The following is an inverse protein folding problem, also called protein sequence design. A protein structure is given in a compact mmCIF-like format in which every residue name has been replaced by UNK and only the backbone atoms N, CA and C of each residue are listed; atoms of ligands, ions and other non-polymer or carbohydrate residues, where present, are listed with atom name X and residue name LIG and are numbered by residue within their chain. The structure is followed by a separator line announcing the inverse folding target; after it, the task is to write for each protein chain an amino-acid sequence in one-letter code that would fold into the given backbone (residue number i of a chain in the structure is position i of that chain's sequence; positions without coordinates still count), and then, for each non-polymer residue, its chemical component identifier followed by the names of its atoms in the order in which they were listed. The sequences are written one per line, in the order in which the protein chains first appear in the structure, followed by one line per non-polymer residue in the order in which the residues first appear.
data_IF_987403323875
#
_entry.id   IF_987403323875
#
_cell.length_a   1.000
_cell.length_b   1.000
_cell.length_c   1.000
_cell.angle_alpha   90.00
_cell.angle_beta   90.00
_cell.angle_gamma   90.00
#
_symmetry.space_group_name_H-M   'P 1'
#
loop_
_entity.id
_entity.type
_entity.pdbx_description
1 polymer ?
#
# COMPACT_ATOMS: atom_id res chain seq x y z
N UNK A 1 23.59 2.59 -16.73
CA UNK A 1 22.42 3.59 -16.71
C UNK A 1 21.21 2.65 -16.70
N UNK A 2 20.40 1.84 -16.00
CA UNK A 2 19.54 1.15 -16.15
C UNK A 2 18.22 1.46 -15.37
N UNK A 3 18.16 2.13 -13.73
CA UNK A 3 17.18 2.00 -13.16
C UNK A 3 15.93 2.74 -13.24
N UNK A 4 15.70 3.01 -14.14
CA UNK A 4 14.50 4.03 -14.36
C UNK A 4 13.23 3.56 -15.08
N UNK A 5 13.05 2.09 -15.41
CA UNK A 5 11.91 1.92 -16.11
C UNK A 5 11.25 1.02 -15.32
N UNK A 6 11.55 0.17 -14.28
CA UNK A 6 10.85 -0.62 -13.48
C UNK A 6 9.70 0.09 -12.59
N UNK A 7 10.30 1.29 -12.25
CA UNK A 7 9.55 1.42 -11.22
C UNK A 7 8.18 2.47 -11.69
N UNK A 8 8.12 2.88 -12.93
CA UNK A 8 6.58 3.31 -13.31
C UNK A 8 5.42 2.51 -13.46
N UNK A 9 6.73 1.35 -13.73
CA UNK A 9 5.48 0.00 -13.99
C UNK A 9 4.79 -0.25 -12.46
N UNK A 10 4.94 -0.30 -11.38
CA UNK A 10 4.44 -1.06 -10.03
C UNK A 10 3.26 -0.25 -9.80
N UNK A 11 3.31 1.54 -9.96
CA UNK A 11 2.28 2.60 -9.42
C UNK A 11 1.51 2.32 -10.71
N UNK A 12 1.45 2.14 -11.91
CA UNK A 12 0.40 2.13 -12.95
C UNK A 12 -0.55 1.36 -12.87
N UNK A 13 0.41 -0.15 -12.70
CA UNK A 13 -0.22 -1.09 -12.28
C UNK A 13 -1.36 -1.14 -10.93
N UNK A 14 -0.70 -0.74 -10.01
CA UNK A 14 -1.17 -0.03 -8.64
C UNK A 14 -3.00 0.56 -9.19
N UNK A 15 -2.39 1.58 -9.43
CA UNK A 15 -3.23 2.40 -10.04
C UNK A 15 -4.49 2.10 -10.53
N UNK A 16 -4.32 1.54 -11.62
CA UNK A 16 -5.15 0.51 -11.84
C UNK A 16 -6.21 -0.43 -11.63
N UNK A 17 -6.16 -0.90 -10.63
CA UNK A 17 -6.50 -2.21 -9.69
C UNK A 17 -7.40 -1.19 -8.68
N UNK A 18 -6.60 0.17 -7.96
CA UNK A 18 -7.28 1.20 -7.36
C UNK A 18 -8.52 1.29 -8.07
N UNK A 19 -8.83 2.24 -9.15
CA UNK A 19 -9.66 2.52 -10.11
C UNK A 19 -10.50 1.50 -9.95
N UNK A 20 -10.20 -0.07 -10.32
CA UNK A 20 -10.82 -0.95 -10.54
C UNK A 20 -11.70 -1.01 -9.42
N UNK A 21 -11.28 -1.46 -8.00
CA UNK A 21 -11.23 -1.30 -6.86
C UNK A 21 -12.95 -0.46 -6.38
N UNK A 22 -12.24 0.51 -6.69
CA UNK A 22 -13.19 1.96 -6.03
C UNK A 22 -14.58 2.28 -7.08
N UNK A 23 -14.76 1.79 -7.81
CA UNK A 23 -15.78 1.68 -9.02
C UNK A 23 -17.06 1.28 -8.64
N UNK A 24 -18.32 1.89 -9.14
CA UNK A 24 -19.74 1.79 -8.83
C UNK A 24 -20.15 1.90 -7.61
N UNK A 25 -20.78 0.89 -6.68
CA UNK A 25 -21.21 1.09 -5.43
C UNK A 25 -19.86 0.94 -4.49
N UNK A 26 -18.67 0.68 -4.53
CA UNK A 26 -17.75 0.53 -3.96
C UNK A 26 -17.31 2.27 -3.70
N UNK A 27 -17.47 3.06 -4.56
CA UNK A 27 -16.65 4.79 -4.41
C UNK A 27 -17.27 5.08 -3.79
N UNK A 28 -18.45 5.07 -3.03
CA UNK A 28 -19.63 5.26 -2.12
C UNK A 28 -19.00 4.93 -0.55
N UNK A 29 -18.63 3.43 -0.83
CA UNK A 29 -18.35 3.08 0.43
C UNK A 29 -16.64 2.50 0.32
N UNK A 30 -15.82 3.22 1.19
CA UNK A 30 -14.36 3.00 1.33
C UNK A 30 -14.18 1.95 1.99
N UNK A 31 -14.82 1.49 2.63
CA UNK A 31 -14.55 0.06 3.73
C UNK A 31 -15.09 -1.16 2.52
N UNK A 32 -15.60 -1.16 1.40
CA UNK A 32 -16.01 -1.74 -0.02
C UNK A 32 -15.01 -1.59 -0.50
N UNK A 33 -14.37 -0.33 -1.06
CA UNK A 33 -13.34 -0.34 -2.09
C UNK A 33 -11.85 -0.82 -1.42
N UNK A 34 -11.50 -0.76 -0.51
CA UNK A 34 -10.42 -1.35 0.28
C UNK A 34 -10.53 -2.55 0.06
N UNK A 35 -11.40 -3.72 0.39
CA UNK A 35 -11.84 -4.87 0.41
C UNK A 35 -11.44 -5.13 -0.74
N UNK A 36 -12.36 -4.67 -2.06
CA UNK A 36 -11.94 -4.61 -3.37
C UNK A 36 -10.37 -4.51 -4.02
N UNK A 37 -9.17 -3.69 -3.04
CA UNK A 37 -8.43 -3.27 -3.59
C UNK A 37 -7.55 -4.67 -3.31
N UNK A 38 -7.53 -5.00 -2.07
CA UNK A 38 -7.28 -6.09 -1.48
C UNK A 38 -6.92 -7.04 -2.37
N UNK A 39 -8.24 -7.33 -2.22
CA UNK A 39 -8.85 -8.96 -3.23
C UNK A 39 -8.15 -9.02 -4.50
N UNK A 40 -8.28 -7.78 -5.15
CA UNK A 40 -7.12 -7.63 -6.79
C UNK A 40 -5.93 -8.00 -6.72
N UNK A 41 -5.24 -7.48 -5.32
CA UNK A 41 -3.88 -7.70 -5.00
C UNK A 41 -3.43 -9.05 -5.00
N UNK A 42 -4.30 -9.96 -4.00
CA UNK A 42 -4.15 -10.79 -3.35
C UNK A 42 -4.76 -12.19 -4.72
N UNK A 43 -5.43 -11.56 -5.56
CA UNK A 43 -5.03 -12.29 -7.09
C UNK A 43 -3.95 -12.16 -8.01
N UNK A 44 -2.93 -11.42 -7.87
CA UNK A 44 -1.95 -11.09 -8.50
C UNK A 44 -0.50 -12.13 -8.16
N UNK A 45 -0.53 -13.52 -8.82
CA UNK A 45 0.02 -14.05 -8.79
C UNK A 45 1.44 -13.70 -9.59
N UNK A 46 3.10 -13.83 -8.68
CA UNK A 46 4.32 -13.72 -9.44
C UNK A 46 4.32 -11.89 -9.10
N UNK A 47 3.34 -11.13 -8.62
CA UNK A 47 3.74 -9.72 -8.42
C UNK A 47 4.06 -9.53 -7.22
N UNK A 48 5.14 -8.26 -7.24
CA UNK A 48 6.14 -7.70 -6.23
C UNK A 48 5.22 -7.27 -5.49
N UNK A 49 4.08 -7.38 -4.70
CA UNK A 49 2.97 -6.61 -4.78
C UNK A 49 2.24 -7.50 -3.07
N UNK A 50 2.12 -7.02 -1.84
CA UNK A 50 1.45 -7.99 -1.09
C UNK A 50 0.54 -6.92 -0.32
N UNK A 51 -0.89 -7.70 -0.13
CA UNK A 51 -1.55 -6.41 0.60
C UNK A 51 -1.87 -6.33 1.86
N UNK A 52 -2.31 -5.86 2.97
CA UNK A 52 -2.72 -5.78 4.28
C UNK A 52 -1.77 -6.27 4.93
N UNK A 53 -0.30 -6.13 4.76
CA UNK A 53 1.15 -5.91 5.27
C UNK A 53 1.19 -5.12 6.53
N UNK A 54 1.49 -5.84 7.86
CA UNK A 54 1.65 -5.14 8.83
C UNK A 54 2.73 -4.96 9.34
N UNK A 55 3.15 -3.74 10.00
CA UNK A 55 4.62 -3.90 10.74
C UNK A 55 4.70 -3.39 11.71
N UNK A 56 5.79 -3.76 12.48
CA UNK A 56 6.08 -3.40 14.19
C UNK A 56 7.83 -3.53 14.15
N UNK A 57 8.49 -2.03 14.31
CA UNK A 57 9.90 -2.03 14.11
C UNK A 57 10.78 -2.75 13.05
N UNK A 58 10.13 -2.72 12.00
CA UNK A 58 10.82 -3.32 11.18
C UNK A 58 10.35 -4.69 10.92
N UNK A 59 9.32 -5.39 11.49
CA UNK A 59 9.12 -7.08 11.29
C UNK A 59 7.70 -7.19 10.76
N UNK A 60 7.30 -7.82 10.23
CA UNK A 60 6.37 -8.18 9.38
C UNK A 60 5.45 -8.96 10.83
N UNK A 61 4.09 -8.50 11.11
CA UNK A 61 3.15 -9.07 12.54
C UNK A 61 2.10 -9.61 11.89
N UNK A 62 1.07 -10.59 12.43
CA UNK A 62 0.05 -10.29 12.19
C UNK A 62 -0.93 -9.29 12.11
N UNK A 63 -2.00 -9.47 11.98
CA UNK A 63 -3.19 -8.06 11.59
C UNK A 63 -3.61 -7.69 12.97
N UNK A 64 -3.42 -6.69 13.45
CA UNK A 64 -3.65 -6.29 14.68
C UNK A 64 -3.37 -6.11 15.81
N UNK A 65 -1.64 -6.86 15.63
CA UNK A 65 -0.70 -6.51 16.59
C UNK A 65 -0.52 -5.24 17.28
N UNK A 66 -0.79 -4.86 18.45
CA UNK A 66 -1.10 -3.63 19.32
C UNK A 66 0.21 -2.79 19.00
N UNK A 67 0.18 -1.44 18.26
CA UNK A 67 1.52 -0.36 17.96
C UNK A 67 1.70 -0.67 16.69
N UNK A 68 1.31 -2.07 15.89
CA UNK A 68 1.71 -1.57 14.44
C UNK A 68 0.95 -1.02 13.63
N UNK A 69 1.47 -1.03 12.61
CA UNK A 69 1.25 0.08 11.24
C UNK A 69 0.18 -1.15 10.26
N UNK A 70 -0.50 -1.04 9.92
CA UNK A 70 -0.88 -1.81 8.74
C UNK A 70 -1.09 -0.79 6.98
N UNK A 71 -1.15 -1.41 6.44
CA UNK A 71 -0.24 -0.57 5.25
C UNK A 71 -1.37 -1.04 4.12
N UNK A 72 -2.19 -0.74 3.31
CA UNK A 72 -2.71 -1.51 2.23
C UNK A 72 -2.31 -1.97 0.91
N UNK A 73 -1.12 -1.73 0.60
CA UNK A 73 -0.09 -2.41 -0.25
C UNK A 73 1.52 -2.26 0.05
N UNK A 74 2.28 -3.44 -0.42
CA UNK A 74 3.66 -2.93 -0.31
C UNK A 74 3.98 -3.66 -1.53
N UNK A 75 5.15 -3.15 -1.88
CA UNK A 75 5.86 -3.42 -3.09
C UNK A 75 7.30 -4.04 -3.06
N UNK A 76 7.85 -4.68 -3.48
CA UNK A 76 9.39 -5.46 -3.17
C UNK A 76 9.04 -6.59 -1.74
N UNK A 77 10.32 -6.82 -1.84
CA UNK A 77 10.60 -7.61 -0.28
C UNK A 77 9.77 -7.29 0.67
N UNK A 78 9.51 -7.96 1.89
CA UNK A 78 8.86 -7.32 3.25
C UNK A 78 9.72 -6.96 3.92
N UNK A 79 11.22 -8.16 3.59
CA UNK A 79 12.13 -7.22 4.35
C UNK A 79 12.89 -6.13 3.96
N UNK A 80 12.28 -5.64 3.06
CA UNK A 80 13.44 -4.52 2.42
C UNK A 80 12.66 -3.90 1.47
N UNK A 81 11.49 -2.98 1.75
CA UNK A 81 10.31 -2.60 1.04
C UNK A 81 10.66 -1.39 0.18
N UNK A 82 10.80 -1.36 -1.11
CA UNK A 82 10.98 0.13 -2.24
C UNK A 82 9.89 1.10 -1.96
N UNK A 83 8.45 0.33 -1.50
CA UNK A 83 7.67 1.19 -1.81
C UNK A 83 6.11 0.71 -1.05
N UNK A 84 5.72 2.01 -0.47
CA UNK A 84 4.21 1.08 0.50
C UNK A 84 2.88 2.10 -0.13
N UNK A 85 1.90 1.87 -0.28
CA UNK A 85 0.35 2.18 -0.80
C UNK A 85 -0.12 2.41 0.30
N UNK A 86 -0.86 3.70 0.59
CA UNK A 86 -1.96 4.11 1.21
C UNK A 86 -3.27 4.26 0.40
N UNK A 87 -4.41 3.75 0.13
CA UNK A 87 -5.70 3.92 -0.67
C UNK A 87 -6.29 5.08 0.20
N UNK A 88 -7.27 5.63 -0.38
CA UNK A 88 -7.44 6.66 0.01
C UNK A 88 -9.47 7.27 -1.05
N UNK A 89 -10.13 7.13 -0.37
CA UNK A 89 -11.57 7.72 -1.11
C UNK A 89 -12.08 8.42 -0.20
N UNK A 90 -12.85 9.59 -1.30
CA UNK A 90 -13.17 10.97 -0.83
C UNK A 90 -12.26 11.61 -0.70
N UNK A 91 -11.34 11.87 -1.66
CA UNK A 91 -10.40 13.26 -2.08
C UNK A 91 -9.65 13.41 -0.48
N UNK A 92 -9.38 12.86 0.64
CA UNK A 92 -8.81 12.78 1.88
C UNK A 92 -7.35 12.69 1.44
N UNK A 93 -6.32 13.21 1.31
CA UNK A 93 -4.98 12.90 1.28
C UNK A 93 -4.55 12.48 2.66
N UNK A 94 -2.98 11.58 3.02
CA UNK A 94 -2.66 11.30 3.53
C UNK A 94 -2.27 12.13 4.57
N UNK A 95 -2.25 12.11 5.89
CA UNK A 95 -1.53 13.42 7.32
C UNK A 95 -0.24 12.91 6.83
N UNK A 96 0.69 13.96 7.41
CA UNK A 96 2.04 13.85 7.50
C UNK A 96 2.45 12.93 8.82
N UNK A 97 1.73 12.87 9.50
CA UNK A 97 1.61 12.21 10.84
C UNK A 97 1.96 10.54 10.82
N UNK A 98 0.66 10.29 9.70
CA UNK A 98 0.87 9.15 9.46
C UNK A 98 2.33 8.46 8.50
N UNK A 99 2.49 9.58 7.57
CA UNK A 99 3.63 8.90 7.34
C UNK A 99 5.08 8.69 8.16
N UNK A 100 4.63 9.23 9.22
CA UNK A 100 5.95 9.41 10.33
C UNK A 100 5.55 8.33 10.68
N UNK A 101 4.69 7.74 11.15
CA UNK A 101 3.74 6.61 11.86
C UNK A 101 4.42 5.25 10.79
N UNK A 102 4.16 5.57 9.31
CA UNK A 102 4.31 4.49 8.50
C UNK A 102 6.41 4.69 8.38
N UNK A 103 6.72 5.24 8.50
CA UNK A 103 8.52 5.34 8.55
C UNK A 103 8.53 4.91 9.96
N UNK A 104 8.24 4.84 10.89
CA UNK A 104 8.78 4.43 12.00
C UNK A 104 8.81 2.88 12.56
N UNK A 105 7.77 2.31 11.88
CA UNK A 105 7.41 0.77 11.89
C UNK A 105 7.92 -0.13 10.23
N UNK A 106 8.19 0.43 9.24
CA UNK A 106 8.35 -0.19 8.28
C UNK A 106 10.37 0.06 7.86
N UNK A 107 10.96 -1.01 7.12
CA UNK A 107 12.02 -1.52 7.14
C UNK A 107 12.49 -0.42 6.09
N UNK A 108 13.50 -0.20 6.21
CA UNK A 108 14.18 0.97 5.59
C UNK A 108 13.66 2.45 6.10
N UNK A 109 12.85 2.69 6.98
CA UNK A 109 12.04 4.31 7.28
C UNK A 109 11.38 5.13 6.26
N UNK A 110 12.29 6.21 6.79
CA UNK A 110 12.65 7.09 5.66
C UNK A 110 12.78 7.14 4.15
N UNK A 111 13.23 5.93 3.41
CA UNK A 111 14.34 5.38 2.94
C UNK A 111 12.83 4.87 1.91
N UNK A 112 11.94 4.24 2.49
CA UNK A 112 10.64 3.63 1.53
C UNK A 112 9.86 5.08 0.82
N UNK A 113 9.44 4.76 0.06
CA UNK A 113 8.72 6.12 -0.55
C UNK A 113 7.57 5.75 -0.01
N UNK A 114 6.30 6.34 0.47
CA UNK A 114 4.85 6.05 0.88
C UNK A 114 3.78 6.74 -0.43
N UNK A 115 3.02 6.44 -0.71
CA UNK A 115 2.51 6.78 -2.08
C UNK A 115 0.75 6.52 -1.53
N UNK A 116 0.15 7.74 -1.81
CA UNK A 116 -1.12 7.84 -2.20
C UNK A 116 -1.59 7.03 -3.07
N UNK A 117 -2.58 6.46 -3.55
CA UNK A 117 -3.42 6.04 -4.63
C UNK A 117 -5.03 6.22 -3.93
N UNK A 118 -5.44 6.51 -5.43
CA UNK A 118 -7.23 7.15 -5.13
C UNK A 118 -7.88 6.56 -5.71
N UNK A 119 -9.26 5.95 -5.40
CA UNK A 119 -10.31 5.14 -6.07
C UNK A 119 -11.20 6.20 -6.75
#
# INVERSE_FOLDING_TARGET
MGFGKKFKASKARVNSIVSGAGAGKAAQNGRLAHARFHEKISQLVGADLSAEVSYLHGLVVIRATPGSVRLDAVAGRLSMPNRVYEMKTGGKSLAMARIAEIRAHVPGGSAVRVVEIYS
#
